data_IF_180842565144
#
_entry.id   IF_180842565144
#
_cell.length_a   1.000
_cell.length_b   1.000
_cell.length_c   1.000
_cell.angle_alpha   90.00
_cell.angle_beta   90.00
_cell.angle_gamma   90.00
#
_symmetry.space_group_name_H-M   'P 1'
#
loop_
_entity.id
_entity.type
_entity.pdbx_description
1 polymer ?
#
# COMPACT_ATOMS: atom_id res chain seq x y z
N UNK A 1 -0.71 -8.13 -27.27
CA UNK A 1 -0.68 -8.81 -25.65
C UNK A 1 -0.24 -7.17 -24.51
N UNK A 2 -1.07 -6.58 -24.32
CA UNK A 2 -0.93 -5.51 -23.36
C UNK A 2 0.07 -5.61 -22.31
N UNK A 3 0.53 -4.34 -21.33
CA UNK A 3 1.08 -4.77 -20.67
C UNK A 3 0.19 -5.31 -18.70
N UNK A 4 -0.82 -5.01 -19.24
CA UNK A 4 -1.74 -5.33 -18.46
C UNK A 4 -2.28 -7.09 -18.51
N UNK A 5 -2.24 -7.21 -19.97
CA UNK A 5 -2.73 -8.87 -20.06
C UNK A 5 -1.71 -9.43 -19.60
N UNK A 6 -0.25 -9.18 -19.37
CA UNK A 6 0.34 -9.72 -18.69
C UNK A 6 1.27 -9.39 -17.30
N UNK A 7 0.07 -8.56 -16.51
CA UNK A 7 0.31 -8.33 -15.02
C UNK A 7 -0.88 -9.45 -15.17
N UNK A 8 -2.35 -9.61 -15.61
CA UNK A 8 -3.12 -10.39 -15.38
C UNK A 8 -2.94 -11.87 -15.30
N UNK A 9 -2.07 -12.62 -16.73
CA UNK A 9 -1.54 -14.03 -16.36
C UNK A 9 -0.88 -13.58 -15.38
N UNK A 10 0.08 -13.01 -15.25
CA UNK A 10 0.77 -13.66 -13.87
C UNK A 10 0.02 -13.62 -12.99
N UNK A 11 -0.87 -12.43 -12.48
CA UNK A 11 -1.60 -12.37 -11.20
C UNK A 11 -2.64 -13.82 -11.05
N UNK A 12 -3.23 -14.70 -12.23
CA UNK A 12 -3.90 -15.92 -12.23
C UNK A 12 -2.57 -17.17 -11.39
N UNK A 13 -1.71 -17.42 -12.25
CA UNK A 13 -0.66 -17.91 -11.75
C UNK A 13 0.00 -17.72 -10.91
N UNK A 14 0.15 -16.46 -9.96
CA UNK A 14 0.98 -16.32 -8.71
C UNK A 14 -0.64 -16.32 -7.36
N UNK A 15 -1.44 -16.50 -7.78
CA UNK A 15 -2.87 -16.64 -6.85
C UNK A 15 -2.75 -17.90 -6.52
N UNK A 16 -2.72 -18.90 -7.48
CA UNK A 16 -2.45 -19.50 -6.94
C UNK A 16 -1.23 -20.71 -6.54
N UNK A 17 -0.12 -19.69 -6.33
CA UNK A 17 1.07 -20.51 -5.19
C UNK A 17 1.42 -19.91 -4.17
N UNK A 18 1.18 -20.71 -3.30
CA UNK A 18 1.64 -20.69 -1.92
C UNK A 18 2.67 -19.29 -1.34
N UNK A 19 3.83 -19.46 -2.45
CA UNK A 19 4.62 -18.45 -2.01
C UNK A 19 5.45 -18.11 -3.72
N UNK A 20 4.32 -17.13 -3.51
CA UNK A 20 4.45 -16.43 -5.01
C UNK A 20 5.95 -15.72 -5.36
N UNK A 21 6.61 -15.61 -6.14
CA UNK A 21 7.93 -15.28 -6.08
C UNK A 21 7.64 -13.81 -6.45
N UNK A 22 8.53 -12.62 -6.29
CA UNK A 22 8.56 -11.29 -6.32
C UNK A 22 8.31 -11.01 -7.55
N UNK A 23 7.11 -10.26 -8.31
CA UNK A 23 7.42 -9.86 -9.55
C UNK A 23 8.74 -9.21 -9.97
N UNK A 24 9.07 -9.02 -11.05
CA UNK A 24 10.13 -7.94 -11.50
C UNK A 24 9.64 -6.65 -12.07
N UNK A 25 9.89 -5.91 -11.03
CA UNK A 25 9.22 -4.80 -11.07
C UNK A 25 10.01 -3.11 -11.69
N UNK A 26 9.06 -2.75 -12.77
CA UNK A 26 9.62 -1.48 -13.24
C UNK A 26 9.12 -0.55 -12.31
N UNK A 27 9.88 0.58 -11.40
CA UNK A 27 9.16 1.44 -10.35
C UNK A 27 10.21 2.80 -11.07
N UNK A 28 9.72 3.75 -10.35
CA UNK A 28 10.74 5.18 -10.11
C UNK A 28 11.17 5.09 -9.08
N UNK A 29 11.87 3.83 -8.19
CA UNK A 29 12.55 4.13 -7.39
C UNK A 29 11.75 3.99 -6.08
N UNK A 30 10.25 4.06 -6.08
CA UNK A 30 9.19 3.82 -4.97
C UNK A 30 8.61 3.02 -4.00
N UNK A 31 9.38 1.60 -4.71
CA UNK A 31 8.93 0.42 -4.99
C UNK A 31 10.08 -0.84 -5.18
N UNK A 32 10.22 -1.39 -4.54
CA UNK A 32 11.21 -2.84 -4.35
C UNK A 32 10.53 -3.96 -4.53
N UNK A 33 9.51 -3.82 -3.98
CA UNK A 33 8.88 -5.51 -4.31
C UNK A 33 7.18 -5.51 -3.75
N UNK A 34 6.52 -6.28 -4.54
CA UNK A 34 5.31 -6.20 -4.01
C UNK A 34 4.40 -7.87 -4.28
N UNK A 35 3.73 -8.13 -3.48
CA UNK A 35 3.16 -9.56 -2.79
C UNK A 35 1.67 -9.07 -2.56
N UNK A 36 0.97 -10.42 -3.15
CA UNK A 36 -0.18 -10.57 -2.84
C UNK A 36 -0.87 -10.78 -1.98
N UNK A 37 -2.15 -10.72 -0.94
CA UNK A 37 -2.83 -11.42 0.11
C UNK A 37 -3.21 -12.31 -0.30
N UNK A 38 -2.79 -13.09 1.28
CA UNK A 38 -2.76 -15.15 0.75
C UNK A 38 -4.53 -14.94 2.20
N UNK A 39 -5.12 -15.73 1.47
CA UNK A 39 -6.29 -16.21 2.47
C UNK A 39 -5.81 -17.61 3.46
N UNK A 40 -4.54 -17.71 3.82
CA UNK A 40 -4.15 -18.61 4.37
C UNK A 40 -4.32 -18.55 6.10
N UNK A 41 -4.22 -19.04 6.85
CA UNK A 41 -4.93 -19.08 8.28
C UNK A 41 -4.52 -18.25 9.14
N UNK A 42 -5.75 -17.29 9.99
CA UNK A 42 -5.43 -16.29 10.59
C UNK A 42 -5.07 -16.99 11.98
N UNK A 43 -3.95 -15.91 12.58
CA UNK A 43 -3.39 -16.51 13.82
C UNK A 43 -4.00 -14.90 14.69
N UNK A 44 -4.50 -14.98 15.95
CA UNK A 44 -5.26 -14.89 16.58
C UNK A 44 -4.86 -14.66 17.72
N UNK A 45 -4.06 -12.91 17.70
CA UNK A 45 -2.96 -12.80 19.07
C UNK A 45 -4.01 -11.97 20.34
N UNK A 46 -3.87 -11.91 21.50
CA UNK A 46 -4.09 -10.90 22.54
C UNK A 46 -3.79 -9.96 22.18
N UNK A 47 -4.89 -8.74 22.64
CA UNK A 47 -4.94 -7.68 22.11
C UNK A 47 -5.52 -6.86 23.15
N UNK A 48 -5.33 -5.71 23.76
CA UNK A 48 -5.56 -4.48 24.41
C UNK A 48 -5.81 -3.69 24.09
N UNK A 49 -7.53 -3.32 24.11
CA UNK A 49 -7.65 -1.80 23.53
C UNK A 49 -7.82 -0.77 24.36
N UNK A 50 -6.35 -1.08 25.09
CA UNK A 50 -6.73 0.60 26.46
C UNK A 50 -5.46 1.42 25.93
N UNK A 51 -6.16 2.43 25.90
CA UNK A 51 -5.06 3.89 25.64
C UNK A 51 -3.91 3.95 26.38
N UNK A 52 -2.76 2.76 26.21
CA UNK A 52 -1.62 2.96 27.78
C UNK A 52 -1.10 4.94 26.62
N UNK A 53 -1.15 5.55 27.92
CA UNK A 53 -0.77 6.59 27.87
C UNK A 53 1.01 6.53 27.45
N UNK A 54 1.49 7.40 26.55
CA UNK A 54 3.24 7.17 26.44
C UNK A 54 3.76 8.14 26.97
N UNK A 55 4.36 7.92 28.05
CA UNK A 55 4.61 8.90 29.15
C UNK A 55 3.97 9.03 30.68
N UNK A 56 3.26 7.86 31.66
CA UNK A 56 2.60 7.60 32.42
C UNK A 56 2.42 6.14 32.56
N UNK A 57 3.01 5.28 33.50
CA UNK A 57 1.94 4.12 33.94
C UNK A 57 0.71 4.51 34.05
N UNK A 58 -0.19 3.26 33.05
CA UNK A 58 -1.52 3.22 33.62
C UNK A 58 -1.67 2.05 34.77
N UNK A 59 -2.48 1.84 35.24
CA UNK A 59 -3.34 0.73 36.53
C UNK A 59 -3.71 -0.11 35.21
N UNK A 60 -3.25 -1.53 35.57
CA UNK A 60 -2.76 -2.63 34.64
C UNK A 60 -4.69 -3.20 35.20
N UNK A 61 -5.45 -2.64 35.60
CA UNK A 61 -6.53 -3.25 36.64
C UNK A 61 -8.34 -2.90 35.08
N UNK A 62 -8.55 -4.32 34.41
CA UNK A 62 -9.84 -3.94 33.88
C UNK A 62 -9.59 -3.85 32.56
N UNK A 63 -8.31 -4.52 32.02
CA UNK A 63 -7.85 -4.84 30.62
C UNK A 63 -9.00 -5.89 29.87
N UNK A 64 -10.00 -6.28 29.23
CA UNK A 64 -10.56 -6.50 28.80
C UNK A 64 -9.33 -7.40 26.95
N UNK A 65 -9.20 -8.45 27.45
CA UNK A 65 -8.19 -9.30 26.63
C UNK A 65 -9.27 -9.47 25.18
N UNK A 66 -9.34 -8.47 24.34
CA UNK A 66 -9.95 -9.03 23.45
C UNK A 66 -8.30 -10.05 22.01
N UNK A 67 -9.38 -11.04 21.63
CA UNK A 67 -8.42 -11.69 20.87
C UNK A 67 -8.26 -10.60 18.88
N UNK A 68 -6.65 -10.40 18.18
CA UNK A 68 -6.94 -9.66 16.97
C UNK A 68 -6.46 -10.50 16.39
N UNK A 69 -6.59 -10.85 14.93
CA UNK A 69 -5.87 -11.31 14.25
C UNK A 69 -4.99 -9.90 12.65
N UNK A 70 -4.20 -9.78 13.17
CA UNK A 70 -4.27 -8.51 12.46
C UNK A 70 -4.25 -8.70 10.64
N UNK A 71 -4.36 -9.70 10.05
CA UNK A 71 -5.28 -10.14 8.53
C UNK A 71 -6.27 -9.28 8.28
N UNK A 72 -7.15 -9.65 9.57
CA UNK A 72 -8.51 -9.31 9.82
C UNK A 72 -8.85 -7.87 9.45
N UNK A 73 -7.79 -7.22 10.97
CA UNK A 73 -7.91 -5.47 10.92
C UNK A 73 -7.04 -4.77 9.74
N UNK A 74 -6.48 -5.31 8.63
CA UNK A 74 -5.85 -4.29 7.61
C UNK A 74 -6.16 -4.76 6.44
N UNK A 75 -6.82 -6.34 6.26
CA UNK A 75 -7.31 -6.68 5.30
C UNK A 75 -8.65 -6.60 4.85
N UNK A 76 -9.53 -5.76 4.58
CA UNK A 76 -10.88 -5.55 3.83
C UNK A 76 -11.68 -6.12 3.37
N UNK A 77 -10.43 -6.70 1.60
CA UNK A 77 -10.70 -7.12 0.81
C UNK A 77 -9.66 -7.61 0.63
N UNK A 78 -9.74 -9.32 0.80
CA UNK A 78 -8.45 -10.08 0.50
C UNK A 78 -8.15 -10.19 -1.29
N UNK A 79 -9.42 -10.26 -1.83
CA UNK A 79 -8.87 -10.51 -3.28
C UNK A 79 -8.59 -9.52 -4.13
N UNK A 80 -9.43 -8.07 -3.79
CA UNK A 80 -8.37 -7.04 -3.75
C UNK A 80 -7.26 -6.55 -3.21
N UNK A 81 -6.81 -6.75 -2.12
CA UNK A 81 -5.58 -6.33 -1.70
C UNK A 81 -4.51 -7.15 -1.90
N UNK A 82 -2.84 -6.18 -1.98
CA UNK A 82 -1.60 -6.59 -2.29
C UNK A 82 -0.77 -5.79 -1.29
N UNK A 83 0.46 -6.04 -1.08
CA UNK A 83 1.62 -5.44 -0.20
C UNK A 83 3.19 -5.01 -1.02
N UNK A 84 2.86 -3.74 -0.43
CA UNK A 84 3.64 -2.93 -1.30
C UNK A 84 5.19 -2.77 -0.02
N UNK A 85 6.82 -3.37 -0.57
CA UNK A 85 7.50 -2.83 0.21
C UNK A 85 8.01 -1.40 -0.40
N UNK A 86 8.52 -0.30 0.04
CA UNK A 86 8.51 0.86 0.01
C UNK A 86 10.48 1.03 -0.13
N UNK A 87 10.63 1.58 -1.44
CA UNK A 87 11.85 2.03 -1.58
C UNK A 87 12.09 3.53 -1.99
N UNK A 88 13.05 4.14 -1.32
CA UNK A 88 13.39 5.69 -1.27
C UNK A 88 13.02 6.65 -0.18
N UNK A 89 12.97 7.41 -0.29
CA UNK A 89 12.06 8.50 0.49
C UNK A 89 11.03 9.82 -0.23
N UNK A 90 10.51 9.40 -1.17
CA UNK A 90 9.78 10.05 -2.02
C UNK A 90 7.81 10.53 -1.08
N UNK A 91 8.08 9.94 -0.14
CA UNK A 91 6.77 10.12 1.01
C UNK A 91 7.09 10.20 2.36
N UNK A 92 8.35 10.85 2.36
CA UNK A 92 9.21 10.60 3.96
C UNK A 92 8.09 11.29 5.24
N UNK A 93 7.74 12.57 4.65
CA UNK A 93 6.82 13.73 5.00
C UNK A 93 5.78 13.42 6.21
N UNK A 94 5.22 12.61 4.88
CA UNK A 94 4.20 12.12 5.79
C UNK A 94 4.06 10.59 6.71
N UNK A 95 5.67 10.15 6.87
CA UNK A 95 6.39 9.09 7.46
C UNK A 95 6.21 7.81 6.71
N UNK A 96 5.96 7.47 5.67
CA UNK A 96 6.51 6.48 5.19
C UNK A 96 7.75 6.71 4.27
N UNK A 97 8.56 5.35 4.60
CA UNK A 97 9.98 5.63 4.73
C UNK A 97 10.46 4.30 3.50
N UNK A 98 11.78 4.18 3.37
CA UNK A 98 12.60 3.39 3.19
C UNK A 98 12.29 1.86 4.05
N UNK A 99 11.60 0.88 3.20
CA UNK A 99 11.48 -0.45 4.17
C UNK A 99 10.08 -0.95 4.50
N UNK A 100 9.66 0.07 4.86
CA UNK A 100 8.10 -0.18 5.04
C UNK A 100 7.77 -0.87 4.09
N UNK A 101 5.76 -1.60 4.90
CA UNK A 101 5.47 -2.45 3.95
C UNK A 101 3.68 -1.50 3.92
N UNK A 102 3.42 -1.35 2.91
CA UNK A 102 1.86 -0.80 2.82
C UNK A 102 1.01 -1.72 2.28
N UNK A 103 -0.12 -1.74 2.52
CA UNK A 103 -1.40 -2.40 2.83
C UNK A 103 -2.26 -1.51 1.71
N UNK A 104 -2.18 -2.07 0.37
CA UNK A 104 -3.08 -1.61 -1.25
C UNK A 104 -4.35 -2.33 -1.32
N UNK A 105 -5.37 -1.43 -1.65
CA UNK A 105 -6.39 -2.18 -1.71
C UNK A 105 -6.94 -1.34 -3.03
N UNK A 106 -7.26 -2.37 -3.87
CA UNK A 106 -7.38 -1.90 -5.21
C UNK A 106 -9.39 -1.82 -5.60
N UNK A 107 -9.68 -2.21 -4.36
CA UNK A 107 -11.59 -2.27 -4.63
C UNK A 107 -11.84 -0.64 -4.23
N UNK A 108 -10.78 0.42 -3.55
CA UNK A 108 -11.36 1.64 -3.16
C UNK A 108 -11.02 2.46 -4.60
N UNK A 109 -12.70 2.75 -4.79
CA UNK A 109 -12.49 4.06 -5.86
C UNK A 109 -12.51 5.58 -6.40
N UNK A 110 -12.56 5.69 -4.66
CA UNK A 110 -12.05 7.34 -4.54
C UNK A 110 -10.82 7.18 -3.99
N UNK A 111 -10.02 8.37 -5.03
CA UNK A 111 -8.29 8.58 -5.08
C UNK A 111 -7.82 9.53 -4.75
N UNK A 112 -9.27 11.00 -4.37
CA UNK A 112 -8.88 12.02 -4.55
C UNK A 112 -8.34 12.49 -3.07
N UNK A 113 -7.27 12.87 -2.83
CA UNK A 113 -6.13 13.39 -1.37
C UNK A 113 -5.45 12.10 -1.10
N UNK A 114 -5.69 10.80 -1.80
CA UNK A 114 -5.03 9.37 -0.74
C UNK A 114 -3.64 9.04 -1.70
N UNK A 115 -3.14 8.90 -0.69
CA UNK A 115 -1.84 7.86 -1.15
C UNK A 115 -2.41 6.61 -1.62
N UNK A 116 -1.40 6.61 -3.24
CA UNK A 116 -2.09 5.53 -4.60
C UNK A 116 -0.82 4.95 -4.74
N UNK A 117 -1.00 3.56 -4.93
CA UNK A 117 0.45 3.32 -6.08
C UNK A 117 -0.86 2.88 -7.13
N UNK A 118 0.27 4.26 -8.25
CA UNK A 118 -0.14 4.41 -9.66
C UNK A 118 0.78 3.11 -10.81
N UNK A 119 0.30 3.78 -11.83
CA UNK A 119 1.41 2.67 -12.89
C UNK A 119 1.37 4.31 -14.05
N UNK A 120 2.56 4.08 -14.28
CA UNK A 120 2.78 5.80 -15.11
C UNK A 120 3.58 4.88 -16.27
N UNK A 121 3.01 4.82 -17.81
CA UNK A 121 3.80 4.39 -18.96
C UNK A 121 5.32 3.03 -18.35
N UNK A 122 4.13 2.17 -17.90
CA UNK A 122 4.41 0.84 -17.41
C UNK A 122 5.95 1.19 -16.01
N UNK A 123 5.59 2.08 -15.58
CA UNK A 123 6.19 2.18 -14.14
C UNK A 123 5.52 2.53 -12.89
N UNK A 124 5.81 2.03 -12.05
CA UNK A 124 5.01 1.69 -10.70
C UNK A 124 5.58 3.27 -9.82
N UNK A 125 4.97 3.92 -8.89
CA UNK A 125 4.92 5.26 -8.63
C UNK A 125 4.40 4.63 -6.81
N UNK A 126 4.57 5.73 -5.72
CA UNK A 126 4.18 5.57 -4.82
C UNK A 126 3.51 7.52 -4.68
N UNK A 127 2.66 7.94 -4.83
CA UNK A 127 2.65 9.47 -4.90
C UNK A 127 1.14 9.61 -4.26
N UNK A 128 0.63 11.30 -3.59
CA UNK A 128 -0.47 11.62 -3.24
C UNK A 128 -0.99 11.76 -4.58
N UNK A 129 -2.84 11.22 -4.42
CA UNK A 129 -3.27 11.65 -5.68
C UNK A 129 -4.34 13.15 -5.92
N UNK A 130 -4.39 13.73 -6.78
CA UNK A 130 -4.61 15.09 -6.22
C UNK A 130 -5.36 15.51 -7.70
N UNK A 131 -6.29 16.32 -7.92
CA UNK A 131 -6.69 16.97 -9.25
C UNK A 131 -6.95 18.63 -9.35
N UNK A 132 -6.19 18.82 -10.08
CA UNK A 132 -6.55 20.74 -10.36
C UNK A 132 -6.78 20.46 -11.76
N UNK A 133 -7.70 21.71 -11.87
CA UNK A 133 -8.90 22.16 -12.93
C UNK A 133 -8.91 20.85 -14.29
N UNK A 134 -9.48 19.68 -13.62
CA UNK A 134 -9.65 18.64 -14.17
C UNK A 134 -8.34 17.62 -14.49
N UNK A 135 -6.96 18.09 -14.08
CA UNK A 135 -5.91 17.21 -14.69
C UNK A 135 -5.54 16.36 -12.92
N UNK A 136 -4.79 15.35 -13.49
CA UNK A 136 -4.80 14.54 -12.55
C UNK A 136 -2.87 14.88 -11.82
N UNK A 137 -2.39 15.12 -10.77
CA UNK A 137 -1.27 15.44 -10.39
C UNK A 137 -0.70 14.56 -9.31
N UNK A 138 0.19 13.76 -9.17
CA UNK A 138 0.79 12.82 -8.29
C UNK A 138 1.82 13.50 -7.93
N UNK A 139 1.76 13.77 -6.61
CA UNK A 139 2.36 14.93 -5.56
C UNK A 139 3.11 13.56 -4.82
N UNK A 140 4.39 14.34 -4.91
CA UNK A 140 5.88 13.17 -3.52
C UNK A 140 5.28 14.26 -2.33
N UNK A 141 5.39 13.28 -0.98
CA UNK A 141 5.14 13.98 0.20
C UNK A 141 6.59 14.40 1.01
N UNK A 142 7.55 14.98 -0.17
CA UNK A 142 9.26 15.39 -0.17
C UNK A 142 9.49 16.12 -1.15
N UNK A 143 9.15 17.19 -0.86
CA UNK A 143 9.91 18.43 -1.25
C UNK A 143 11.16 18.56 -2.63
N UNK A 144 12.02 17.58 -2.25
CA UNK A 144 13.12 17.27 -3.04
C UNK A 144 12.76 16.18 -4.21
N UNK A 145 11.56 15.56 -4.32
CA UNK A 145 10.98 14.93 -5.63
C UNK A 145 9.73 15.25 -6.20
N UNK A 146 9.80 15.81 -7.44
CA UNK A 146 8.96 16.54 -8.16
C UNK A 146 7.33 15.74 -8.19
N UNK A 147 6.88 16.64 -8.51
CA UNK A 147 5.26 16.14 -8.67
C UNK A 147 5.07 15.69 -10.20
N UNK A 148 4.48 15.01 -10.21
CA UNK A 148 4.31 14.57 -11.78
C UNK A 148 2.95 14.71 -12.25
N UNK A 149 2.27 15.81 -13.29
CA UNK A 149 1.49 16.13 -14.30
C UNK A 149 0.99 14.99 -14.68
N UNK A 150 0.13 14.67 -15.22
CA UNK A 150 -0.81 13.37 -16.10
C UNK A 150 -1.14 14.18 -17.08
N UNK A 151 -0.94 13.59 -18.30
CA UNK A 151 -0.95 14.23 -19.06
C UNK A 151 -2.07 12.90 -20.35
N UNK A 152 -2.40 13.47 -21.29
CA UNK A 152 -3.48 12.78 -22.42
C UNK A 152 -2.60 11.25 -23.23
N UNK A 153 -1.14 11.76 -23.13
CA UNK A 153 -0.35 10.86 -23.79
C UNK A 153 0.24 9.70 -23.28
N UNK A 154 0.47 10.22 -21.76
CA UNK A 154 0.82 8.68 -20.43
C UNK A 154 -0.14 7.74 -20.14
N UNK A 155 0.27 6.62 -19.93
CA UNK A 155 -0.33 5.30 -19.95
C UNK A 155 -0.71 5.62 -18.78
N UNK A 156 -1.54 5.99 -17.94
CA UNK A 156 -1.76 6.19 -16.91
C UNK A 156 -3.14 5.00 -15.99
N UNK A 157 -2.57 4.82 -14.66
CA UNK A 157 -3.64 4.09 -14.15
C UNK A 157 -3.61 3.81 -12.74
N UNK A 158 -4.65 4.44 -12.16
CA UNK A 158 -4.45 3.79 -10.29
C UNK A 158 -4.73 2.56 -10.05
N UNK A 159 -3.16 1.68 -9.35
CA UNK A 159 -3.77 0.12 -9.02
C UNK A 159 -4.18 -0.03 -8.08
N UNK A 160 -4.06 0.86 -6.84
CA UNK A 160 -4.61 0.64 -5.67
C UNK A 160 -4.37 1.69 -4.57
N UNK A 161 -5.16 2.11 -3.39
CA UNK A 161 -5.58 2.61 -2.07
C UNK A 161 -4.37 1.92 -1.28
N UNK A 162 -3.44 3.03 -0.50
CA UNK A 162 -2.77 2.81 0.33
C UNK A 162 -3.66 2.62 1.63
N UNK A 163 -3.69 1.54 2.47
CA UNK A 163 -5.12 2.02 3.48
C UNK A 163 -4.01 2.15 5.06
N UNK A 164 -3.15 1.07 4.98
CA UNK A 164 -1.91 1.12 6.13
C UNK A 164 -0.70 1.03 5.78
N UNK A 165 0.37 1.49 6.77
CA UNK A 165 1.73 1.50 6.34
C UNK A 165 2.27 0.33 7.79
N UNK A 166 2.69 -0.26 7.91
CA UNK A 166 3.28 -1.14 8.46
C UNK A 166 4.69 -0.76 8.41
N UNK A 167 5.44 -0.32 9.85
CA UNK A 167 6.60 0.09 9.90
C UNK A 167 7.54 -0.95 10.97
N UNK A 168 8.63 -1.45 10.75
CA UNK A 168 9.39 -1.99 11.69
C UNK A 168 10.17 -1.21 12.23
N UNK A 169 10.25 -1.03 13.57
CA UNK A 169 10.91 -0.52 14.38
C UNK A 169 12.34 -0.63 14.78
#
# INVERSE_FOLDING_TARGET
MTFYDSINLSYENIMNNPNPPALPIKSDGSISKIWFADDSQGIELPFFDTKVQAGFPSPAEDHLEQRLDLNTLVIENPSATFFVRVAGESMRDIGITDGDILVVDRSIESWENRIVVAVIDSEFTIKRFTTEQETVILEAENPDYPSIKITPEMDFSVWGVVSWTLKKL
#
